data_IF_043429075959
#
_entry.id   IF_043429075959
#
_cell.length_a   1.000
_cell.length_b   1.000
_cell.length_c   1.000
_cell.angle_alpha   90.00
_cell.angle_beta   90.00
_cell.angle_gamma   90.00
#
_symmetry.space_group_name_H-M   'P 1'
#
loop_
_entity.id
_entity.type
_entity.pdbx_description
1 polymer ?
#
# COMPACT_ATOMS: atom_id res chain seq x y z
N UNK A 1 27.99 7.14 -1.64
CA UNK A 1 29.47 6.73 -1.26
C UNK A 1 29.58 6.01 0.06
N UNK A 2 30.47 4.43 0.15
CA UNK A 2 31.22 4.45 1.35
C UNK A 2 32.40 4.67 1.18
N UNK A 3 32.78 5.73 1.85
CA UNK A 3 33.83 6.02 2.33
C UNK A 3 34.68 5.58 3.64
N UNK A 4 34.09 4.51 4.00
CA UNK A 4 34.61 3.77 5.45
C UNK A 4 35.31 2.62 4.79
N UNK A 5 36.36 2.47 5.26
CA UNK A 5 37.70 1.28 5.54
C UNK A 5 36.61 -0.24 5.01
N UNK A 6 37.18 -0.93 4.54
CA UNK A 6 36.29 -2.60 4.39
C UNK A 6 36.08 -3.06 5.53
N UNK A 7 36.84 -3.14 6.75
CA UNK A 7 36.31 -3.80 8.32
C UNK A 7 35.35 -2.85 8.60
N UNK A 8 35.03 -1.38 8.77
CA UNK A 8 34.18 -0.88 9.23
C UNK A 8 32.79 -1.34 8.36
N UNK A 9 32.66 -1.39 7.07
CA UNK A 9 31.90 -1.46 6.50
C UNK A 9 31.67 -3.01 6.44
N UNK A 10 31.82 -3.95 6.79
CA UNK A 10 31.83 -5.37 6.99
C UNK A 10 31.30 -5.82 8.22
N UNK A 11 31.67 -4.51 9.52
CA UNK A 11 31.42 -4.69 10.56
C UNK A 11 29.66 -4.63 10.66
N UNK A 12 29.21 -3.38 9.99
CA UNK A 12 28.23 -2.61 9.92
C UNK A 12 27.31 -3.97 9.10
N UNK A 13 27.67 -4.18 7.73
CA UNK A 13 26.87 -5.21 7.14
C UNK A 13 26.28 -6.01 8.16
N UNK A 14 27.33 -6.99 8.83
CA UNK A 14 26.94 -8.27 9.68
C UNK A 14 26.37 -7.40 10.74
N UNK A 15 26.45 -6.04 11.99
CA UNK A 15 25.60 -5.96 12.08
C UNK A 15 24.01 -5.55 12.01
N UNK A 16 24.03 -5.17 10.73
CA UNK A 16 22.37 -4.56 10.12
C UNK A 16 21.71 -6.07 9.54
N UNK A 17 22.25 -7.32 9.08
CA UNK A 17 21.94 -8.30 9.30
C UNK A 17 21.52 -9.19 10.54
N UNK A 18 22.62 -9.07 11.22
CA UNK A 18 21.92 -9.97 12.37
C UNK A 18 20.60 -9.17 13.64
N UNK A 19 20.65 -7.66 13.10
CA UNK A 19 19.06 -7.20 14.07
C UNK A 19 17.90 -7.06 12.79
N UNK A 20 18.57 -7.24 12.07
CA UNK A 20 17.38 -7.79 10.80
C UNK A 20 17.00 -9.23 11.18
N UNK A 21 17.93 -9.90 11.42
CA UNK A 21 17.55 -11.77 11.82
C UNK A 21 16.49 -11.89 13.21
N UNK A 22 17.37 -11.29 14.32
CA UNK A 22 16.71 -10.59 15.50
C UNK A 22 15.10 -10.17 15.69
N UNK A 23 15.05 -9.43 14.55
CA UNK A 23 14.08 -8.59 14.33
C UNK A 23 12.75 -9.55 13.80
N UNK A 24 12.92 -10.73 12.62
CA UNK A 24 12.23 -11.36 12.50
C UNK A 24 11.67 -12.45 13.28
N UNK A 25 12.86 -12.78 13.87
CA UNK A 25 12.31 -14.17 14.91
C UNK A 25 11.91 -13.67 16.24
N UNK A 26 12.01 -12.38 16.66
CA UNK A 26 11.25 -12.27 17.67
C UNK A 26 9.65 -11.89 17.30
N UNK A 27 9.48 -10.90 15.82
CA UNK A 27 8.20 -10.79 15.58
C UNK A 27 7.46 -12.59 15.37
N UNK A 28 8.46 -13.67 15.07
CA UNK A 28 7.88 -15.11 15.13
C UNK A 28 7.90 -15.49 16.30
N UNK A 29 7.62 -14.61 17.45
CA UNK A 29 8.27 -15.71 18.65
C UNK A 29 9.45 -16.47 18.80
N UNK A 30 10.38 -17.03 17.78
CA UNK A 30 11.10 -17.63 17.42
C UNK A 30 12.21 -17.28 18.76
N UNK A 31 12.65 -17.89 19.33
CA UNK A 31 13.97 -17.21 19.94
C UNK A 31 15.24 -18.00 19.99
N UNK A 32 15.51 -19.33 18.75
CA UNK A 32 16.73 -19.44 19.09
C UNK A 32 16.85 -19.55 17.32
N UNK A 33 18.38 -19.81 16.37
CA UNK A 33 18.60 -19.52 15.31
C UNK A 33 18.37 -20.96 14.99
N UNK A 34 18.79 -21.99 15.58
CA UNK A 34 18.24 -23.43 15.71
C UNK A 34 16.92 -24.14 15.18
N UNK A 35 15.89 -23.22 16.30
CA UNK A 35 14.50 -23.31 15.72
C UNK A 35 14.03 -22.52 14.16
N UNK A 36 14.83 -21.72 14.27
CA UNK A 36 14.41 -20.57 13.00
C UNK A 36 14.63 -21.41 11.91
N UNK A 37 15.90 -22.06 11.62
CA UNK A 37 16.37 -22.81 10.42
C UNK A 37 15.31 -24.03 10.45
N UNK A 38 15.25 -24.45 8.99
CA UNK A 38 14.23 -25.57 8.61
C UNK A 38 12.88 -25.56 9.00
N UNK A 39 11.93 -24.45 9.79
CA UNK A 39 11.46 -24.29 10.85
C UNK A 39 9.62 -24.07 9.80
N UNK A 40 9.70 -24.66 8.41
CA UNK A 40 9.26 -24.78 7.43
C UNK A 40 7.88 -23.53 7.80
N UNK A 41 8.75 -22.03 7.92
CA UNK A 41 7.39 -21.45 7.75
C UNK A 41 7.27 -20.51 6.90
N UNK A 42 8.10 -20.52 5.89
CA UNK A 42 7.91 -19.97 4.45
C UNK A 42 7.11 -21.03 3.64
N UNK A 43 6.76 -20.43 2.46
CA UNK A 43 6.11 -20.94 1.33
C UNK A 43 6.93 -20.76 0.13
N UNK A 44 7.18 -21.32 -0.70
CA UNK A 44 8.07 -21.16 -2.08
C UNK A 44 7.05 -20.86 -3.02
N UNK A 45 6.78 -19.37 -3.54
CA UNK A 45 6.26 -18.92 -4.70
C UNK A 45 6.82 -18.61 -5.58
N UNK A 46 6.47 -19.15 -6.71
CA UNK A 46 6.88 -18.96 -8.57
C UNK A 46 8.41 -19.98 -8.60
N UNK A 47 8.54 -20.90 -7.75
CA UNK A 47 10.07 -21.71 -8.45
C UNK A 47 8.92 -22.93 -8.68
N UNK A 48 9.72 -23.43 -10.05
CA UNK A 48 9.18 -24.36 -10.51
C UNK A 48 9.63 -26.32 -9.05
N UNK A 49 8.36 -26.96 -9.18
CA UNK A 49 8.73 -28.47 -8.76
C UNK A 49 9.48 -29.35 -8.86
N UNK A 50 10.31 -28.98 -10.37
CA UNK A 50 11.41 -30.21 -9.94
C UNK A 50 12.87 -29.28 -9.34
N UNK A 51 12.93 -27.71 -9.25
CA UNK A 51 13.51 -27.24 -8.47
C UNK A 51 13.37 -26.98 -7.52
N UNK A 52 12.24 -27.38 -6.48
CA UNK A 52 12.06 -27.31 -5.03
C UNK A 52 12.52 -28.92 -4.58
N UNK A 53 11.86 -29.90 -5.78
CA UNK A 53 12.41 -31.07 -5.12
C UNK A 53 13.80 -31.60 -4.93
N UNK A 54 14.95 -31.01 -6.18
CA UNK A 54 16.18 -31.19 -5.96
C UNK A 54 16.67 -30.45 -4.68
N UNK A 55 16.43 -29.12 -4.17
CA UNK A 55 17.21 -28.64 -2.98
C UNK A 55 16.35 -28.19 -2.19
N UNK A 56 15.22 -28.23 -1.75
CA UNK A 56 14.75 -28.07 -1.37
C UNK A 56 13.66 -28.82 -0.70
N UNK A 57 13.61 -30.13 -1.20
CA UNK A 57 13.36 -31.39 -0.18
C UNK A 57 11.94 -31.32 -0.50
N UNK A 58 11.23 -31.24 1.07
CA UNK A 58 10.00 -31.50 0.71
C UNK A 58 9.03 -30.28 0.98
N UNK A 59 9.60 -29.20 0.41
CA UNK A 59 9.19 -27.86 0.06
C UNK A 59 8.24 -27.38 -0.97
N UNK A 60 6.49 -27.35 -0.64
CA UNK A 60 5.73 -27.26 -1.96
C UNK A 60 5.63 -25.90 -1.87
N UNK A 61 5.23 -25.90 -3.48
CA UNK A 61 4.81 -24.29 -3.68
C UNK A 61 3.18 -24.85 -4.40
N UNK A 62 2.33 -23.66 -4.00
CA UNK A 62 0.54 -23.57 -4.39
C UNK A 62 0.93 -22.86 -5.73
N UNK A 63 1.91 -22.38 -6.39
CA UNK A 63 2.24 -21.40 -7.59
C UNK A 63 3.64 -22.43 -8.08
N UNK A 64 3.45 -22.29 -9.24
CA UNK A 64 4.41 -22.92 -9.45
C UNK A 64 5.67 -22.28 -10.49
N UNK A 65 6.27 -22.30 -11.26
CA UNK A 65 7.14 -21.14 -12.00
C UNK A 65 8.46 -21.42 -12.31
N UNK A 66 9.67 -20.46 -11.94
CA UNK A 66 10.88 -20.42 -12.93
C UNK A 66 11.33 -21.89 -12.43
N UNK A 67 12.58 -22.06 -13.17
CA UNK A 67 13.53 -22.96 -12.89
C UNK A 67 15.12 -22.33 -13.54
N UNK A 68 15.86 -23.43 -13.04
CA UNK A 68 17.12 -22.92 -13.22
C UNK A 68 17.26 -22.46 -14.74
N UNK A 69 17.39 -22.73 -15.57
CA UNK A 69 17.28 -21.73 -16.79
C UNK A 69 17.08 -20.12 -16.66
N UNK A 70 16.04 -20.12 -15.72
CA UNK A 70 15.64 -18.59 -15.90
C UNK A 70 16.13 -17.81 -14.91
N UNK A 71 16.70 -18.61 -13.77
CA UNK A 71 17.59 -17.75 -12.72
C UNK A 71 18.40 -17.67 -13.49
N UNK A 72 19.46 -18.78 -14.07
CA UNK A 72 20.67 -18.26 -14.79
C UNK A 72 20.94 -17.29 -15.88
N UNK A 73 19.65 -16.80 -16.53
CA UNK A 73 19.63 -16.25 -17.38
C UNK A 73 19.26 -14.73 -16.62
N UNK A 74 18.39 -14.63 -15.46
CA UNK A 74 18.39 -13.28 -14.76
C UNK A 74 19.38 -13.18 -14.57
N UNK A 75 20.58 -14.42 -13.56
CA UNK A 75 21.90 -14.09 -13.21
C UNK A 75 22.85 -13.29 -14.28
N UNK A 76 23.05 -14.00 -15.38
CA UNK A 76 23.66 -13.49 -16.84
C UNK A 76 23.63 -12.47 -16.63
N UNK A 77 22.35 -12.02 -17.30
CA UNK A 77 22.09 -10.40 -17.16
C UNK A 77 22.46 -9.44 -16.24
N UNK A 78 21.80 -9.70 -15.11
CA UNK A 78 22.70 -9.47 -14.14
C UNK A 78 24.37 -8.42 -13.77
N UNK A 79 24.63 -9.75 -13.88
CA UNK A 79 26.32 -9.99 -14.77
C UNK A 79 26.85 -8.94 -15.27
N UNK A 80 26.12 -8.92 -16.50
CA UNK A 80 26.26 -8.36 -17.75
C UNK A 80 26.29 -6.87 -17.43
N UNK A 81 24.68 -6.94 -16.88
CA UNK A 81 24.69 -5.09 -16.29
C UNK A 81 25.68 -4.37 -15.72
N UNK A 82 25.89 -5.21 -14.23
CA UNK A 82 27.47 -5.03 -13.64
C UNK A 82 28.63 -4.75 -14.19
N UNK A 83 28.99 -5.86 -15.34
CA UNK A 83 30.15 -5.35 -16.00
C UNK A 83 29.92 -3.63 -16.75
N UNK A 84 28.85 -3.84 -17.60
CA UNK A 84 28.68 -2.41 -17.86
C UNK A 84 29.00 -1.06 -17.32
N UNK A 85 28.17 -1.03 -15.59
CA UNK A 85 28.00 -0.25 -14.42
C UNK A 85 29.73 0.45 -14.39
N UNK A 86 30.68 -0.86 -14.39
CA UNK A 86 32.01 -0.33 -13.66
C UNK A 86 32.84 0.89 -15.45
N UNK A 87 32.09 0.74 -15.83
CA UNK A 87 32.88 1.72 -17.21
C UNK A 87 32.23 3.15 -16.55
N UNK A 88 31.36 3.68 -15.85
CA UNK A 88 30.95 4.65 -15.41
C UNK A 88 30.70 4.90 -13.65
N UNK A 89 31.82 5.22 -12.81
CA UNK A 89 31.96 4.63 -11.69
C UNK A 89 31.16 5.51 -10.70
N UNK A 90 30.45 6.67 -11.20
CA UNK A 90 30.24 8.06 -10.41
C UNK A 90 28.72 7.97 -9.99
N UNK A 91 27.97 6.26 -10.50
CA UNK A 91 26.59 6.01 -10.37
C UNK A 91 26.07 4.89 -10.47
N UNK A 92 25.50 4.61 -9.06
CA UNK A 92 24.50 3.23 -9.33
C UNK A 92 23.09 3.36 -10.37
N UNK A 93 22.89 2.62 -11.69
CA UNK A 93 22.17 3.02 -12.60
C UNK A 93 20.63 2.85 -11.59
N UNK A 94 19.80 3.89 -11.79
CA UNK A 94 18.33 3.95 -11.55
C UNK A 94 17.63 3.52 -12.52
N UNK A 95 17.25 2.07 -12.26
CA UNK A 95 16.20 1.71 -13.26
C UNK A 95 14.57 2.39 -12.96
N UNK A 96 14.37 2.95 -12.02
CA UNK A 96 13.26 3.74 -11.77
C UNK A 96 12.25 2.64 -10.98
N UNK A 97 12.59 1.82 -10.25
CA UNK A 97 11.75 0.91 -9.51
C UNK A 97 10.82 1.45 -8.55
N UNK A 98 11.32 2.45 -7.82
CA UNK A 98 10.10 4.25 -6.95
C UNK A 98 9.84 5.07 -7.58
N UNK A 99 10.29 5.23 -8.77
CA UNK A 99 10.17 6.70 -9.10
C UNK A 99 10.14 6.31 -10.74
N UNK A 100 9.10 6.86 -11.53
CA UNK A 100 8.85 6.94 -12.42
C UNK A 100 10.39 7.45 -13.58
N UNK A 101 10.83 6.78 -14.11
CA UNK A 101 11.83 6.82 -15.22
C UNK A 101 11.49 6.70 -16.72
N UNK A 102 11.90 7.58 -17.34
CA UNK A 102 11.59 7.42 -18.81
C UNK A 102 12.07 6.09 -19.63
N UNK A 103 13.19 5.82 -19.08
CA UNK A 103 14.08 4.82 -19.92
C UNK A 103 13.90 3.40 -19.07
N UNK A 104 13.46 4.21 -17.85
CA UNK A 104 13.01 2.99 -16.97
C UNK A 104 12.64 1.61 -16.78
N UNK A 105 11.75 0.86 -15.47
CA UNK A 105 10.67 0.47 -15.50
C UNK A 105 9.49 0.97 -15.50
N UNK A 106 8.90 0.40 -16.37
CA UNK A 106 7.10 0.37 -16.68
C UNK A 106 6.70 0.38 -15.23
N UNK A 107 5.63 1.97 -15.51
CA UNK A 107 4.61 1.79 -14.15
C UNK A 107 3.62 2.18 -14.85
N UNK A 108 2.27 1.56 -14.41
CA UNK A 108 1.10 2.37 -14.31
C UNK A 108 0.66 3.50 -14.50
N UNK A 109 1.18 4.34 -13.36
CA UNK A 109 0.91 5.35 -12.79
C UNK A 109 2.05 6.07 -13.73
N UNK A 110 2.35 6.62 -14.47
CA UNK A 110 3.32 7.29 -15.14
C UNK A 110 2.76 9.10 -15.22
N UNK A 111 3.48 9.90 -15.76
CA UNK A 111 3.22 11.49 -16.33
C UNK A 111 1.96 11.45 -16.85
N UNK A 112 1.86 10.28 -17.66
CA UNK A 112 0.77 10.69 -18.75
C UNK A 112 -0.99 10.38 -18.39
N UNK A 113 -1.09 8.79 -17.39
CA UNK A 113 -1.98 8.66 -17.17
C UNK A 113 -2.76 9.56 -15.79
N UNK A 114 -1.31 9.73 -14.72
CA UNK A 114 -1.63 10.95 -14.01
C UNK A 114 -2.15 12.20 -14.61
N UNK A 115 -1.46 13.16 -15.37
CA UNK A 115 -2.12 14.24 -15.93
C UNK A 115 -3.56 13.97 -16.46
N UNK A 116 -3.76 13.08 -17.43
CA UNK A 116 -5.26 12.76 -17.82
C UNK A 116 -6.12 12.83 -17.14
N UNK A 117 -5.91 12.15 -15.83
CA UNK A 117 -6.75 11.87 -14.90
C UNK A 117 -7.11 13.26 -14.09
N UNK A 118 -6.57 13.51 -13.92
CA UNK A 118 -5.72 15.47 -13.29
C UNK A 118 -6.62 16.60 -14.31
N UNK A 119 -6.48 16.07 -15.20
CA UNK A 119 -7.17 17.02 -16.35
C UNK A 119 -8.76 16.30 -16.46
N UNK A 120 -9.21 15.28 -16.65
CA UNK A 120 -10.23 15.00 -16.50
C UNK A 120 -11.12 15.52 -15.18
N UNK A 121 -10.46 15.70 -14.11
CA UNK A 121 -11.00 15.90 -12.33
C UNK A 121 -11.52 17.66 -12.62
N UNK A 122 -10.13 18.36 -13.34
CA UNK A 122 -10.20 19.50 -13.44
C UNK A 122 -11.72 20.35 -14.35
N UNK A 123 -11.84 19.96 -15.05
CA UNK A 123 -12.12 20.25 -16.31
C UNK A 123 -13.59 19.77 -16.31
N UNK A 124 -14.43 18.44 -15.10
CA UNK A 124 -15.29 17.63 -15.28
C UNK A 124 -15.58 17.33 -16.87
N UNK A 125 -14.58 16.65 -17.25
CA UNK A 125 -14.73 16.74 -18.66
C UNK A 125 -14.89 14.54 -18.82
N UNK A 126 -15.74 14.39 -18.44
CA UNK A 126 -15.90 12.52 -19.12
C UNK A 126 -15.20 12.22 -20.09
N UNK A 127 -15.17 13.36 -21.50
CA UNK A 127 -14.09 12.73 -22.64
C UNK A 127 -12.80 12.36 -22.09
N UNK A 128 -12.40 13.16 -21.37
CA UNK A 128 -10.94 13.34 -20.46
C UNK A 128 -10.85 11.73 -19.42
N UNK A 129 -11.51 11.64 -18.94
CA UNK A 129 -11.72 10.39 -17.99
C UNK A 129 -11.74 9.04 -19.20
N UNK A 130 -12.56 9.02 -20.29
CA UNK A 130 -12.41 7.82 -21.06
C UNK A 130 -11.12 7.88 -21.57
N UNK A 131 -10.57 8.85 -22.08
CA UNK A 131 -9.23 8.50 -22.36
C UNK A 131 -7.91 8.05 -21.38
N UNK A 132 -8.49 8.65 -19.93
CA UNK A 132 -7.89 7.74 -19.07
C UNK A 132 -8.42 6.29 -18.83
N UNK A 133 -9.27 6.10 -18.78
CA UNK A 133 -9.99 4.57 -18.32
C UNK A 133 -9.16 3.79 -19.69
N UNK A 134 -8.71 4.03 -20.63
CA UNK A 134 -8.31 3.74 -21.98
C UNK A 134 -6.83 3.65 -22.40
N UNK A 135 -6.33 4.15 -21.43
CA UNK A 135 -4.69 4.50 -20.70
C UNK A 135 -4.60 3.40 -20.11
N UNK A 136 -5.21 3.00 -18.80
CA UNK A 136 -5.61 1.98 -17.94
C UNK A 136 -5.57 0.68 -18.55
N UNK A 137 -6.80 0.89 -19.30
CA UNK A 137 -7.10 -0.81 -19.46
C UNK A 137 -6.92 -1.35 -20.72
N UNK A 138 -6.36 -0.30 -21.60
CA UNK A 138 -6.12 -0.77 -23.07
C UNK A 138 -4.33 -1.02 -23.07
N UNK A 139 -3.92 -1.96 -22.72
CA UNK A 139 -2.56 -1.39 -22.59
C UNK A 139 -1.60 -2.64 -23.57
N UNK A 140 -0.69 -2.41 -24.38
CA UNK A 140 -0.49 -3.25 -25.26
C UNK A 140 0.32 -4.26 -24.26
N UNK A 141 0.96 -4.12 -23.55
CA UNK A 141 1.73 -5.23 -22.20
C UNK A 141 1.03 -5.09 -20.87
N UNK A 142 0.57 -5.71 -20.42
CA UNK A 142 0.09 -6.31 -19.07
C UNK A 142 1.16 -5.57 -18.00
N UNK A 143 0.59 -5.31 -16.96
CA UNK A 143 1.55 -4.78 -15.55
C UNK A 143 0.84 -5.31 -14.45
N UNK A 144 -0.17 -5.80 -14.31
CA UNK A 144 -0.71 -6.50 -13.19
C UNK A 144 -1.46 -7.32 -13.42
N UNK A 145 -1.40 -8.69 -12.55
CA UNK A 145 -2.01 -9.57 -12.69
C UNK A 145 -3.59 -9.84 -13.87
N UNK A 146 -4.09 -8.95 -13.35
CA UNK A 146 -5.45 -7.99 -13.76
C UNK A 146 -5.63 -8.18 -15.36
N UNK A 147 -4.90 -7.65 -15.35
CA UNK A 147 -4.38 -7.12 -17.55
C UNK A 147 -4.58 -8.36 -17.96
N UNK A 148 -4.38 -9.56 -17.15
CA UNK A 148 -4.67 -11.09 -18.37
C UNK A 148 -6.06 -11.41 -18.14
N UNK A 149 -7.28 -10.55 -17.07
CA UNK A 149 -8.23 -11.05 -17.28
C UNK A 149 -9.25 -10.32 -18.37
N UNK A 150 -10.43 -10.84 -18.98
CA UNK A 150 -10.96 -10.78 -19.86
C UNK A 150 -12.59 -10.58 -19.17
N UNK A 151 -13.13 -9.72 -19.43
CA UNK A 151 -14.54 -9.89 -18.68
C UNK A 151 -15.17 -10.49 -20.19
N UNK A 152 -16.24 -11.86 -19.49
CA UNK A 152 -16.60 -12.20 -20.06
C UNK A 152 -18.40 -11.95 -20.00
N UNK A 153 -18.26 -11.63 -21.29
CA UNK A 153 -19.76 -10.97 -21.56
C UNK A 153 -20.67 -11.89 -22.13
N UNK A 154 -22.21 -11.06 -21.62
CA UNK A 154 -23.38 -12.12 -21.85
C UNK A 154 -23.79 -12.30 -23.84
N UNK A 155 -23.97 -13.35 -24.18
CA UNK A 155 -23.86 -12.97 -25.52
C UNK A 155 -25.27 -12.25 -25.94
N UNK A 156 -26.39 -12.29 -25.16
CA UNK A 156 -27.64 -11.07 -25.36
C UNK A 156 -27.33 -10.43 -24.36
N UNK A 157 -26.99 -9.03 -24.71
CA UNK A 157 -27.30 -7.93 -23.82
C UNK A 157 -28.98 -8.02 -22.68
N UNK A 158 -28.73 -7.48 -21.43
CA UNK A 158 -29.82 -6.97 -20.58
C UNK A 158 -30.31 -5.68 -20.88
N UNK A 159 -31.65 -5.33 -20.93
CA UNK A 159 -32.54 -4.11 -20.95
C UNK A 159 -31.90 -3.35 -19.65
N UNK A 160 -31.49 -2.36 -20.16
CA UNK A 160 -30.99 -1.18 -18.80
C UNK A 160 -31.66 -1.08 -17.81
N UNK A 161 -33.02 -1.38 -17.45
CA UNK A 161 -34.19 -0.84 -16.63
C UNK A 161 -33.74 -2.64 -15.45
N UNK A 162 -33.11 -3.34 -16.24
CA UNK A 162 -33.08 -4.78 -15.56
C UNK A 162 -31.49 -4.54 -14.89
N UNK A 163 -30.57 -3.97 -15.17
CA UNK A 163 -29.55 -3.68 -14.29
C UNK A 163 -29.39 -2.99 -13.48
N UNK A 164 -28.53 -3.30 -12.31
CA UNK A 164 -28.56 -2.77 -11.10
C UNK A 164 -28.18 -1.82 -11.04
N UNK A 165 -29.16 -0.28 -10.58
CA UNK A 165 -28.56 1.13 -10.84
C UNK A 165 -27.40 1.30 -10.23
N UNK A 166 -26.76 2.26 -10.76
CA UNK A 166 -25.48 3.02 -9.89
C UNK A 166 -25.28 3.31 -8.23
N UNK A 167 -26.60 4.02 -7.93
CA UNK A 167 -26.73 4.21 -6.74
C UNK A 167 -26.71 3.31 -5.58
N UNK A 168 -27.23 1.90 -6.38
CA UNK A 168 -27.10 0.40 -5.45
C UNK A 168 -25.36 0.09 -5.87
N UNK A 169 -25.17 0.34 -6.65
CA UNK A 169 -24.04 -0.25 -6.95
C UNK A 169 -22.55 0.09 -6.62
N UNK A 170 -22.46 1.70 -6.30
CA UNK A 170 -22.07 2.62 -5.65
C UNK A 170 -21.65 2.19 -3.94
N UNK A 171 -22.99 1.57 -3.24
CA UNK A 171 -23.04 1.59 -1.86
C UNK A 171 -22.26 0.17 -1.35
N UNK A 172 -21.55 -0.34 -2.43
CA UNK A 172 -20.65 -1.63 -2.37
C UNK A 172 -19.54 -1.42 -2.30
N UNK A 173 -18.83 -0.25 -2.40
CA UNK A 173 -17.56 0.59 -2.86
C UNK A 173 -17.26 1.31 -1.31
N UNK A 174 -16.34 1.15 -0.70
CA UNK A 174 -15.89 2.33 0.67
C UNK A 174 -14.33 2.60 0.24
N UNK A 175 -14.05 4.14 0.38
CA UNK A 175 -12.50 3.93 0.78
C UNK A 175 -11.80 3.14 1.46
N UNK A 176 -10.62 3.10 1.11
CA UNK A 176 -9.49 2.45 2.05
C UNK A 176 -9.23 3.21 3.48
N UNK A 177 -8.87 2.69 4.41
CA UNK A 177 -8.83 3.49 5.46
C UNK A 177 -7.36 4.27 5.47
N UNK A 178 -7.35 5.71 5.38
CA UNK A 178 -6.37 6.28 5.37
C UNK A 178 -6.40 7.54 6.55
N UNK A 179 -5.61 7.39 7.03
CA UNK A 179 -5.53 8.36 8.49
C UNK A 179 -5.32 9.40 8.26
N UNK A 180 -6.11 10.52 8.88
CA UNK A 180 -5.32 11.83 9.32
C UNK A 180 -3.85 12.40 10.07
N UNK A 181 -3.04 12.46 8.97
CA UNK A 181 -1.70 12.86 9.36
C UNK A 181 -1.01 11.62 8.46
N UNK A 182 -1.51 10.74 7.88
CA UNK A 182 -0.77 10.41 6.70
C UNK A 182 -1.48 11.04 4.90
N UNK A 183 -2.59 11.49 5.26
CA UNK A 183 -3.06 12.72 4.34
C UNK A 183 -3.53 13.92 5.08
N UNK A 184 -3.32 14.74 4.24
CA UNK A 184 -3.87 16.04 4.93
C UNK A 184 -5.40 16.27 5.32
N UNK A 185 -6.05 17.11 5.90
CA UNK A 185 -7.21 17.43 6.71
C UNK A 185 -8.31 17.41 5.52
N UNK A 186 -7.71 18.18 4.45
CA UNK A 186 -8.43 18.67 3.63
C UNK A 186 -8.63 17.03 2.23
N UNK A 187 -7.79 16.42 2.04
CA UNK A 187 -7.88 15.11 1.56
C UNK A 187 -9.54 14.27 2.16
N UNK A 188 -8.42 14.24 3.84
CA UNK A 188 -9.38 13.36 4.64
C UNK A 188 -11.12 14.06 4.50
N UNK A 189 -11.41 15.10 4.83
CA UNK A 189 -12.73 15.60 4.47
C UNK A 189 -12.99 16.07 3.56
N UNK A 190 -13.08 15.47 1.91
CA UNK A 190 -13.08 15.71 0.71
C UNK A 190 -13.44 14.12 0.57
N UNK A 191 -12.45 12.96 0.95
CA UNK A 191 -12.88 11.74 1.20
C UNK A 191 -14.75 11.42 1.79
N UNK A 192 -14.52 11.89 2.80
CA UNK A 192 -15.74 11.79 3.30
C UNK A 192 -17.10 12.67 2.59
N UNK A 193 -16.62 13.96 2.62
CA UNK A 193 -17.51 14.19 1.38
C UNK A 193 -18.05 13.90 0.33
N UNK A 194 -16.88 13.04 -0.04
CA UNK A 194 -17.40 12.80 -1.69
C UNK A 194 -18.30 11.42 -1.12
N UNK A 195 -17.86 10.36 -0.23
CA UNK A 195 -18.34 9.60 -0.32
C UNK A 195 -20.02 9.96 0.31
N UNK A 196 -20.15 10.32 1.41
CA UNK A 196 -21.29 10.50 2.03
C UNK A 196 -22.50 11.38 0.48
N UNK A 197 -21.99 12.04 -0.23
CA UNK A 197 -22.30 12.65 -1.21
C UNK A 197 -22.80 11.38 -2.52
N UNK A 198 -22.28 10.56 -2.79
CA UNK A 198 -22.68 8.97 -3.24
C UNK A 198 -23.28 7.91 -2.36
N UNK A 199 -23.39 8.84 -0.94
CA UNK A 199 -24.43 7.33 -0.71
C UNK A 199 -23.94 6.27 0.19
N UNK A 200 -22.69 6.65 0.10
CA UNK A 200 -21.45 5.40 0.66
C UNK A 200 -20.65 5.46 1.71
N UNK A 201 -19.73 5.02 2.31
CA UNK A 201 -18.90 5.28 3.12
C UNK A 201 -17.51 5.55 2.77
N UNK A 202 -17.04 6.61 3.61
CA UNK A 202 -15.64 6.60 3.98
C UNK A 202 -15.17 6.25 5.26
N UNK A 203 -13.31 5.74 5.74
CA UNK A 203 -13.07 5.19 6.66
C UNK A 203 -12.27 6.32 7.30
N UNK A 204 -12.57 6.92 8.33
CA UNK A 204 -11.21 7.57 9.10
C UNK A 204 -10.18 6.91 9.07
N UNK A 205 -9.56 6.10 9.28
CA UNK A 205 -8.08 4.85 9.60
C UNK A 205 -8.23 5.38 10.88
N UNK A 206 -7.00 4.63 11.43
CA UNK A 206 -6.76 4.65 12.91
C UNK A 206 -6.58 5.71 13.79
N UNK A 207 -6.29 7.42 12.72
CA UNK A 207 -5.89 8.12 13.45
C UNK A 207 -6.99 9.29 14.46
N UNK A 208 -7.69 8.58 14.65
CA UNK A 208 -9.48 9.49 15.02
C UNK A 208 -9.56 10.65 13.55
N UNK A 209 -10.91 11.28 14.34
CA UNK A 209 -11.24 12.44 13.66
C UNK A 209 -11.74 13.49 14.13
N UNK A 210 -11.44 14.61 13.88
CA UNK A 210 -11.43 16.02 14.50
C UNK A 210 -13.27 15.95 14.59
N UNK A 211 -13.40 16.30 15.52
CA UNK A 211 -14.87 16.30 17.01
C UNK A 211 -15.42 16.89 15.63
N UNK A 212 -14.91 18.63 15.60
CA UNK A 212 -15.47 19.74 14.50
C UNK A 212 -16.46 19.19 13.33
N UNK A 213 -16.30 18.07 12.96
CA UNK A 213 -16.38 17.20 11.57
C UNK A 213 -17.71 16.63 12.04
N UNK A 214 -17.99 16.03 12.96
CA UNK A 214 -19.27 15.49 13.41
C UNK A 214 -20.70 16.21 13.23
N UNK A 215 -20.29 17.54 13.33
CA UNK A 215 -21.54 18.28 12.94
C UNK A 215 -21.62 19.24 11.83
N UNK A 216 -20.33 19.23 10.98
CA UNK A 216 -19.93 20.34 9.88
C UNK A 216 -20.55 19.71 8.94
N UNK A 217 -20.88 20.01 7.99
CA UNK A 217 -21.48 20.16 6.44
C UNK A 217 -20.87 21.03 5.38
N UNK A 218 -20.92 20.44 4.53
CA UNK A 218 -20.68 21.59 3.59
C UNK A 218 -21.76 21.38 2.37
N UNK A 219 -22.32 22.19 2.22
CA UNK A 219 -23.53 22.28 0.64
C UNK A 219 -24.67 21.50 1.50
N UNK A 220 -24.48 21.32 3.06
CA UNK A 220 -25.73 20.37 3.32
C UNK A 220 -25.33 18.92 3.81
N UNK A 221 -23.92 18.62 2.72
CA UNK A 221 -23.78 16.86 3.39
C UNK A 221 -22.96 17.14 4.25
N UNK A 222 -22.82 16.12 5.24
CA UNK A 222 -22.02 16.06 6.37
C UNK A 222 -20.44 15.82 6.02
N UNK A 223 -19.71 16.78 6.89
CA UNK A 223 -17.74 16.44 6.34
C UNK A 223 -17.32 15.23 7.44
N UNK A 224 -18.65 14.21 8.09
CA UNK A 224 -18.36 12.88 8.96
C UNK A 224 -17.59 11.87 8.36
N UNK A 225 -16.62 11.13 8.56
CA UNK A 225 -16.57 9.79 8.30
C UNK A 225 -17.56 8.61 8.66
N UNK A 226 -18.17 8.03 7.81
CA UNK A 226 -19.56 6.88 8.65
C UNK A 226 -18.45 5.56 8.94
N UNK A 227 -17.76 5.47 8.60
CA UNK A 227 -16.55 4.64 9.57
C UNK A 227 -16.03 5.00 10.32
N UNK A 228 -15.40 4.31 11.19
CA UNK A 228 -14.32 4.91 12.16
C UNK A 228 -13.76 3.55 12.89
N UNK A 229 -12.58 3.96 12.02
CA UNK A 229 -11.46 2.71 12.53
C UNK A 229 -10.56 2.73 13.83
N UNK A 230 -10.79 1.67 14.57
CA UNK A 230 -9.89 1.59 16.00
C UNK A 230 -8.85 0.59 15.86
N UNK A 231 -8.05 1.19 16.14
CA UNK A 231 -6.49 0.38 15.94
C UNK A 231 -6.16 -0.02 17.58
N UNK A 232 -5.98 1.46 18.24
CA UNK A 232 -5.18 1.62 19.81
C UNK A 232 -6.20 3.12 20.00
N UNK A 233 -6.89 2.57 21.14
CA UNK A 233 -7.89 3.26 22.08
C UNK A 233 -7.15 4.63 22.50
N UNK A 234 -5.60 4.47 22.10
CA UNK A 234 -5.09 6.38 22.39
C UNK A 234 -4.79 6.94 21.44
N UNK A 235 -5.64 6.93 20.33
CA UNK A 235 -5.27 7.95 19.17
C UNK A 235 -7.15 8.34 18.19
N UNK A 236 -7.46 9.05 19.32
CA UNK A 236 -8.65 9.67 19.29
C UNK A 236 -9.83 8.78 19.09
N UNK A 237 -9.17 7.55 19.81
CA UNK A 237 -11.04 7.14 20.15
C UNK A 237 -11.85 7.47 21.53
N UNK A 238 -12.93 8.21 21.47
CA UNK A 238 -13.54 8.76 22.13
C UNK A 238 -15.16 8.06 22.38
N UNK A 239 -15.54 8.68 23.38
CA UNK A 239 -17.21 8.16 23.44
C UNK A 239 -17.83 9.04 22.36
N UNK A 240 -17.46 10.40 21.98
CA UNK A 240 -18.10 10.91 21.20
C UNK A 240 -17.50 10.57 19.56
N UNK A 241 -16.13 9.98 18.86
CA UNK A 241 -15.95 9.11 18.23
C UNK A 241 -16.80 8.00 18.05
N UNK A 242 -17.20 7.74 18.69
CA UNK A 242 -17.67 5.92 18.84
C UNK A 242 -19.08 6.29 18.57
N UNK A 243 -20.02 7.14 19.17
CA UNK A 243 -21.21 7.29 18.85
C UNK A 243 -21.37 8.08 17.77
N UNK A 244 -20.70 8.59 17.04
CA UNK A 244 -20.86 9.75 15.99
C UNK A 244 -20.32 8.27 14.78
N UNK A 245 -20.35 6.97 14.85
CA UNK A 245 -19.95 5.90 13.72
C UNK A 245 -21.05 5.32 13.53
N UNK A 246 -21.37 4.91 11.84
CA UNK A 246 -22.68 4.11 11.73
C UNK A 246 -22.12 2.65 11.52
N UNK A 247 -20.49 2.56 11.42
CA UNK A 247 -19.81 1.50 11.30
C UNK A 247 -18.52 1.62 12.33
N UNK A 248 -18.05 0.54 13.18
CA UNK A 248 -16.92 0.43 13.90
C UNK A 248 -16.26 -0.56 13.04
N UNK A 249 -14.72 -0.28 12.91
CA UNK A 249 -14.11 -1.34 11.76
C UNK A 249 -12.87 -1.50 13.34
N UNK A 250 -12.44 -2.71 13.59
CA UNK A 250 -10.97 -2.81 14.13
C UNK A 250 -10.16 -3.29 13.35
N UNK A 251 -9.07 -2.53 13.50
CA UNK A 251 -8.06 -2.97 13.27
C UNK A 251 -7.11 -3.82 13.98
N UNK A 252 -6.54 -4.90 13.70
CA UNK A 252 -5.85 -6.06 14.47
C UNK A 252 -4.62 -6.30 13.91
N UNK A 253 -4.21 -5.52 12.70
CA UNK A 253 -2.64 -5.72 12.32
C UNK A 253 -2.61 -4.70 11.42
N UNK A 254 -1.03 -4.68 11.09
CA UNK A 254 -0.67 -4.11 10.09
C UNK A 254 0.08 -5.07 9.11
N UNK A 255 -0.33 -5.19 8.02
CA UNK A 255 0.51 -6.34 7.08
C UNK A 255 1.85 -5.97 7.04
N UNK A 256 2.43 -4.42 6.39
CA UNK A 256 3.43 -4.25 6.08
C UNK A 256 4.42 -3.88 7.68
N UNK A 257 4.06 -3.65 8.94
CA UNK A 257 4.50 -3.88 9.98
C UNK A 257 3.78 -4.65 11.00
N UNK A 258 3.33 -5.98 10.76
CA UNK A 258 3.46 -6.90 11.76
C UNK A 258 4.02 -6.52 13.30
N UNK A 259 3.42 -6.41 14.21
CA UNK A 259 4.15 -6.18 15.58
C UNK A 259 4.61 -4.79 15.96
N UNK A 260 4.25 -3.59 14.80
CA UNK A 260 5.30 -2.29 15.54
C UNK A 260 4.03 -1.34 15.82
N UNK A 261 2.99 -1.65 14.79
CA UNK A 261 2.13 -0.58 15.07
C UNK A 261 2.36 1.10 13.85
N UNK A 262 1.48 1.27 14.57
CA UNK A 262 1.76 3.26 13.34
C UNK A 262 2.32 3.88 14.16
N UNK A 263 3.00 4.77 13.26
CA UNK A 263 3.81 5.72 13.40
C UNK A 263 3.60 6.89 12.26
N UNK A 264 3.84 7.99 13.20
CA UNK A 264 3.80 9.43 12.81
C UNK A 264 4.70 10.30 13.50
N UNK A 265 5.51 10.54 12.49
CA UNK A 265 6.74 11.93 13.15
C UNK A 265 6.60 13.06 13.41
N UNK A 266 7.37 13.56 14.49
CA UNK A 266 6.73 14.72 15.59
C UNK A 266 6.25 15.86 13.86
N UNK A 267 7.00 16.02 13.24
CA UNK A 267 6.99 17.57 12.00
C UNK A 267 5.58 17.07 11.56
N UNK A 268 5.09 15.72 11.59
CA UNK A 268 3.60 16.00 10.63
C UNK A 268 2.49 16.14 12.01
N UNK A 269 2.81 16.12 13.43
CA UNK A 269 1.66 16.61 14.42
C UNK A 269 1.60 17.99 14.80
N UNK A 270 0.67 18.12 14.12
CA UNK A 270 0.24 19.56 14.34
C UNK A 270 -0.85 19.61 15.60
N UNK A 271 -1.56 21.19 15.54
CA UNK A 271 -2.30 21.21 16.88
C UNK A 271 -3.36 20.32 16.93
N UNK A 272 -3.83 20.31 15.55
CA UNK A 272 -5.10 19.38 15.32
C UNK A 272 -5.07 18.25 15.43
N UNK A 273 -4.12 17.18 14.54
CA UNK A 273 -3.46 16.27 15.05
C UNK A 273 -3.23 15.33 16.96
N UNK A 274 -2.30 16.87 17.20
CA UNK A 274 -2.21 16.32 18.47
C UNK A 274 -3.69 16.20 19.71
N UNK A 275 -4.15 17.36 19.33
CA UNK A 275 -5.92 17.44 20.37
C UNK A 275 -6.54 16.52 19.75
N UNK A 276 -6.46 15.75 18.75
CA UNK A 276 -7.67 14.89 18.10
C UNK A 276 -7.01 13.50 18.68
N UNK A 277 -5.72 13.28 19.22
CA UNK A 277 -4.98 12.31 19.78
C UNK A 277 -4.43 12.56 21.08
N UNK A 278 -4.81 13.10 21.86
CA UNK A 278 -4.23 13.63 22.78
C UNK A 278 -3.12 13.41 23.26
N UNK A 279 -2.08 14.40 22.42
CA UNK A 279 -0.96 14.40 22.50
C UNK A 279 -0.59 16.29 22.29
N UNK A 280 1.06 16.12 22.31
CA UNK A 280 1.58 17.50 22.05
C UNK A 280 2.12 17.57 20.79
N UNK A 281 2.09 19.01 20.28
CA UNK A 281 2.71 19.04 18.61
C UNK A 281 3.96 19.03 18.69
N UNK A 282 4.43 18.80 17.27
CA UNK A 282 5.66 17.86 17.21
C UNK A 282 6.50 17.16 17.67
N UNK A 283 6.31 16.23 18.71
CA UNK A 283 6.48 14.85 19.10
C UNK A 283 6.08 14.06 18.34
N UNK A 284 6.70 12.78 18.08
CA UNK A 284 6.60 11.51 17.38
C UNK A 284 5.88 10.99 18.07
N UNK A 285 4.29 10.31 17.25
CA UNK A 285 3.01 9.64 17.98
C UNK A 285 3.78 8.03 17.76
N UNK A 286 3.71 6.90 18.27
CA UNK A 286 3.49 5.48 18.27
C UNK A 286 2.26 4.99 18.57
N UNK A 287 1.49 4.50 18.10
CA UNK A 287 0.68 3.67 18.13
C UNK A 287 0.95 2.08 18.18
N UNK A 288 1.29 1.40 19.46
CA UNK A 288 1.83 0.21 19.73
C UNK A 288 0.36 -0.89 18.99
N UNK A 289 0.84 -1.89 18.45
CA UNK A 289 0.30 -2.93 17.94
C UNK A 289 -1.24 -2.93 18.98
N UNK A 290 -2.04 -3.98 18.31
CA UNK A 290 -3.35 -4.03 19.40
C UNK A 290 -3.33 -5.38 19.82
#
# INVERSE_FOLDING_TARGET
>A
EIQENYETAEKNYIKAVCKGLFKIMSKMGISTIRSYRGAKIFESIGLGEPLLRKYFGTETSTIGGIGLAHIAQDQTRLHKQGLLAEKEPDFLPNNGQFNYRRDGIRHAWNPETISTLQLATRLGSYKKFKEFTQLVDQKDEPIFIRDYFQIRTAAKPLPIDEVEPVESIVKHFVTGAMSFGAISIEAHEALALAMNKLGTRSNTGEGGEDNARYHSTFDGISLSSKTKQIASGRFGVTAEYLVNAEEIQIKVAQGAKPGEGGQLPGFKVNEIIARTRNSIPGISLISPPP
#
